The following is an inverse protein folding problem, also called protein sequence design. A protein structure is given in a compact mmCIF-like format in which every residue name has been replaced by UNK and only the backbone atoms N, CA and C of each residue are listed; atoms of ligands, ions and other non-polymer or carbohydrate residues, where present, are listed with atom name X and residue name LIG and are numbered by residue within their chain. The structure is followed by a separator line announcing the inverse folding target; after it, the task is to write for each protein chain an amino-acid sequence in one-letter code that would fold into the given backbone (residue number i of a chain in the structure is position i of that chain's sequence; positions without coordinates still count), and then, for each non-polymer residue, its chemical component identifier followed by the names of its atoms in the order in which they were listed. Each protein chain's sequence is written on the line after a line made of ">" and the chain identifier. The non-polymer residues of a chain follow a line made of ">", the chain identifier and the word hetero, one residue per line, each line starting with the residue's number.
data_IF_649754510615
#
_entry.id   IF_649754510615
#
_cell.length_a   1.000
_cell.length_b   1.000
_cell.length_c   1.000
_cell.angle_alpha   90.00
_cell.angle_beta   90.00
_cell.angle_gamma   90.00
#
_symmetry.space_group_name_H-M   'P 1'
#
loop_
_entity.id
_entity.type
_entity.pdbx_description
1 polymer ?
#
# COMPACT_ATOMS: atom_id res chain seq x y z
N UNK A 1 -8.26 38.95 -20.68
CA UNK A 1 -9.14 38.97 -21.75
C UNK A 1 -8.66 38.20 -22.83
N UNK A 2 -9.61 37.60 -23.16
CA UNK A 2 -9.89 36.89 -24.58
C UNK A 2 -9.04 37.39 -25.82
N UNK A 3 -7.87 37.28 -26.15
CA UNK A 3 -7.10 37.90 -27.28
C UNK A 3 -6.47 36.86 -28.21
N UNK A 4 -7.47 37.15 -29.22
CA UNK A 4 -7.61 35.89 -30.83
C UNK A 4 -6.26 37.04 -31.25
N UNK A 5 -4.38 36.26 -30.98
CA UNK A 5 -3.49 36.62 -31.72
C UNK A 5 -3.45 35.28 -33.01
N UNK A 6 -2.92 36.12 -34.14
CA UNK A 6 -2.71 35.10 -35.13
C UNK A 6 -1.77 34.55 -34.81
N UNK A 7 -2.15 32.83 -34.73
CA UNK A 7 -1.03 31.41 -34.66
C UNK A 7 -0.94 31.38 -32.99
N UNK A 8 -1.64 31.78 -32.57
CA UNK A 8 -2.13 30.70 -30.86
C UNK A 8 -3.04 29.86 -30.93
N UNK A 9 -2.94 28.64 -30.33
CA UNK A 9 -3.97 28.22 -30.31
C UNK A 9 -5.11 28.17 -29.21
N UNK A 10 -6.22 28.01 -29.00
CA UNK A 10 -7.06 28.67 -28.69
C UNK A 10 -6.99 27.96 -26.73
N UNK A 11 -7.02 29.14 -26.22
CA UNK A 11 -6.17 28.97 -24.80
C UNK A 11 -6.01 29.73 -23.46
N UNK A 12 -6.00 29.60 -22.73
CA UNK A 12 -6.21 30.74 -21.34
C UNK A 12 -4.63 31.44 -21.19
N UNK A 13 -3.97 32.45 -21.19
CA UNK A 13 -2.89 33.13 -21.55
C UNK A 13 -2.89 33.84 -20.33
N UNK A 14 -1.85 34.15 -19.23
CA UNK A 14 -1.41 34.92 -18.38
C UNK A 14 -0.29 35.78 -19.34
N UNK A 15 -1.27 36.70 -18.84
CA UNK A 15 -0.42 38.19 -20.18
C UNK A 15 0.33 39.20 -18.69
N UNK A 16 1.41 39.67 -19.03
CA UNK A 16 2.09 40.50 -18.11
C UNK A 16 1.74 42.20 -18.49
N UNK A 17 1.56 43.29 -17.47
CA UNK A 17 1.15 44.76 -17.63
C UNK A 17 2.10 45.13 -19.20
N UNK A 18 2.67 44.64 -19.76
CA UNK A 18 3.09 44.40 -21.41
C UNK A 18 2.44 44.40 -22.21
N UNK A 19 1.42 43.66 -22.11
CA UNK A 19 0.77 42.44 -23.08
C UNK A 19 1.75 41.59 -23.16
N UNK A 20 2.88 40.82 -22.99
CA UNK A 20 3.33 39.67 -23.74
C UNK A 20 2.60 38.37 -23.10
N UNK A 21 2.59 37.40 -23.62
CA UNK A 21 1.60 36.05 -23.04
C UNK A 21 3.16 35.60 -22.18
N UNK A 22 3.26 35.38 -21.09
CA UNK A 22 4.48 34.73 -20.25
C UNK A 22 4.06 33.04 -19.37
N UNK A 23 2.99 32.95 -19.64
CA UNK A 23 2.60 31.55 -19.39
C UNK A 23 1.06 31.12 -19.26
N UNK A 24 1.00 29.38 -20.28
CA UNK A 24 -0.68 29.47 -20.51
C UNK A 24 -0.88 28.54 -19.42
N UNK A 25 -2.07 28.77 -18.72
CA UNK A 25 -3.19 28.28 -17.91
C UNK A 25 -3.72 27.09 -18.33
N UNK A 26 -2.77 25.84 -18.44
CA UNK A 26 -3.29 25.12 -18.48
C UNK A 26 -4.41 24.33 -17.00
N UNK A 27 -5.81 24.08 -18.30
CA UNK A 27 -6.61 23.57 -16.84
C UNK A 27 -6.88 22.56 -15.68
N UNK A 28 -6.16 22.78 -14.48
CA UNK A 28 -6.02 21.59 -13.54
C UNK A 28 -6.54 20.46 -13.41
N UNK A 29 -5.48 19.53 -13.50
CA UNK A 29 -5.92 17.35 -13.31
C UNK A 29 -6.61 17.45 -14.84
N UNK A 30 -5.87 16.78 -15.59
CA UNK A 30 -6.10 16.89 -17.00
C UNK A 30 -6.33 17.55 -17.81
N UNK A 31 -5.62 18.58 -17.70
CA UNK A 31 -5.21 19.81 -19.20
C UNK A 31 -5.24 18.77 -20.53
N UNK A 32 -5.41 19.38 -21.55
CA UNK A 32 -5.27 18.89 -23.01
C UNK A 32 -3.58 19.11 -23.49
N UNK A 33 -2.79 19.96 -22.89
CA UNK A 33 -1.65 20.23 -23.86
C UNK A 33 -0.93 19.34 -23.62
N UNK A 34 0.12 18.51 -23.94
CA UNK A 34 1.32 17.40 -24.16
C UNK A 34 2.64 18.13 -23.84
N UNK A 35 2.39 19.79 -24.65
CA UNK A 35 3.92 20.16 -25.28
C UNK A 35 3.66 21.44 -24.47
N UNK A 36 5.05 21.92 -24.41
CA UNK A 36 5.13 23.68 -24.29
C UNK A 36 5.05 24.58 -25.55
N UNK A 37 4.83 25.36 -25.75
CA UNK A 37 5.08 26.02 -26.67
C UNK A 37 6.83 26.17 -27.25
N UNK A 38 7.64 26.10 -25.66
CA UNK A 38 9.27 25.49 -26.28
C UNK A 38 9.58 23.81 -26.82
N UNK A 39 8.70 23.44 -26.59
CA UNK A 39 9.26 22.03 -27.00
C UNK A 39 9.50 20.94 -26.32
N UNK A 40 9.73 21.60 -24.55
CA UNK A 40 9.56 20.79 -23.05
C UNK A 40 8.20 19.90 -22.44
N UNK A 41 8.21 18.31 -23.26
CA UNK A 41 7.48 17.65 -22.24
C UNK A 41 7.03 18.41 -20.84
N UNK A 42 5.79 18.56 -20.59
CA UNK A 42 5.22 19.30 -19.45
C UNK A 42 5.07 17.47 -18.16
N UNK A 43 5.57 17.81 -17.25
CA UNK A 43 5.63 16.44 -16.23
C UNK A 43 4.41 16.29 -15.91
N UNK A 44 3.18 15.88 -16.18
CA UNK A 44 2.01 15.68 -15.63
C UNK A 44 2.42 14.63 -14.43
N UNK A 45 1.88 15.22 -13.18
CA UNK A 45 1.31 14.62 -12.50
C UNK A 45 0.58 13.86 -12.15
N UNK A 46 0.50 12.42 -12.15
CA UNK A 46 -1.08 11.72 -12.41
C UNK A 46 -1.43 11.57 -10.93
N UNK A 47 -2.75 12.04 -11.14
CA UNK A 47 -3.27 12.12 -9.43
C UNK A 47 -4.43 10.83 -9.69
N UNK A 48 -4.43 9.58 -10.15
CA UNK A 48 -5.33 8.99 -9.89
C UNK A 48 -6.36 8.89 -9.33
N UNK A 49 -6.28 9.67 -8.31
CA UNK A 49 -7.34 10.00 -7.03
C UNK A 49 -8.06 11.02 -7.69
N UNK A 50 -7.84 11.89 -8.10
CA UNK A 50 -7.88 13.07 -8.45
C UNK A 50 -8.92 12.57 -9.49
N UNK A 51 -8.34 12.26 -10.19
CA UNK A 51 -9.06 11.56 -11.70
C UNK A 51 -10.21 11.00 -11.73
N UNK A 52 -10.57 9.94 -10.67
CA UNK A 52 -11.53 9.58 -10.35
C UNK A 52 -12.76 10.28 -9.74
N UNK A 53 -12.45 11.53 -9.14
CA UNK A 53 -13.10 12.26 -8.40
C UNK A 53 -13.50 13.17 -9.74
N UNK A 54 -12.90 13.73 -10.46
CA UNK A 54 -13.53 14.34 -11.29
C UNK A 54 -14.16 14.07 -12.50
N UNK A 55 -14.03 12.52 -12.82
CA UNK A 55 -15.17 11.53 -13.76
C UNK A 55 -16.55 11.58 -12.73
N UNK A 56 -16.46 11.47 -11.82
CA UNK A 56 -18.00 11.25 -10.99
C UNK A 56 -18.76 12.24 -10.69
N UNK A 57 -17.98 13.48 -10.71
CA UNK A 57 -18.77 14.65 -10.53
C UNK A 57 -18.74 15.23 -11.69
N UNK A 58 -18.18 15.04 -12.70
CA UNK A 58 -18.30 15.18 -14.57
C UNK A 58 -19.40 14.46 -14.51
N UNK A 59 -19.86 13.17 -14.64
CA UNK A 59 -20.70 12.36 -14.87
C UNK A 59 -22.06 12.68 -14.20
N UNK A 60 -22.11 13.16 -13.07
CA UNK A 60 -23.18 13.27 -12.41
C UNK A 60 -23.69 15.02 -12.35
N UNK A 61 -23.23 16.08 -12.87
CA UNK A 61 -23.25 17.22 -13.49
C UNK A 61 -23.32 17.38 -14.99
N UNK A 62 -23.02 16.54 -15.80
CA UNK A 62 -23.64 16.17 -17.09
C UNK A 62 -24.68 15.37 -17.40
N UNK A 63 -25.37 14.43 -16.53
CA UNK A 63 -26.40 13.46 -16.25
C UNK A 63 -25.71 12.66 -17.07
N UNK A 64 -24.23 12.10 -17.22
CA UNK A 64 -24.18 11.28 -18.50
C UNK A 64 -23.52 10.19 -17.66
N UNK A 65 -24.00 9.80 -16.26
CA UNK A 65 -23.55 8.76 -15.27
C UNK A 65 -24.54 7.69 -15.88
N UNK A 66 -24.11 6.48 -16.07
CA UNK A 66 -24.66 5.35 -16.29
C UNK A 66 -25.64 4.86 -15.12
N UNK A 67 -26.58 5.70 -14.72
CA UNK A 67 -27.95 5.44 -13.85
C UNK A 67 -28.05 3.82 -13.52
N UNK A 68 -27.83 2.94 -14.56
CA UNK A 68 -28.45 1.61 -14.72
C UNK A 68 -27.27 0.80 -13.82
N UNK A 69 -26.19 1.18 -14.44
CA UNK A 69 -24.73 0.52 -13.23
C UNK A 69 -25.15 1.11 -11.86
N UNK A 70 -25.48 2.64 -11.29
CA UNK A 70 -25.68 2.77 -9.84
C UNK A 70 -27.01 1.63 -9.26
N UNK A 71 -27.97 2.10 -10.33
CA UNK A 71 -28.91 1.21 -9.16
C UNK A 71 -28.76 -0.53 -9.33
N UNK A 72 -28.16 -0.91 -9.79
CA UNK A 72 -27.89 -2.37 -10.13
C UNK A 72 -26.71 -2.57 -8.74
N UNK A 73 -26.14 -1.75 -8.37
CA UNK A 73 -24.84 -1.40 -7.47
C UNK A 73 -25.36 -1.53 -6.23
N UNK A 74 -26.73 -0.73 -5.92
CA UNK A 74 -28.00 -0.60 -4.96
C UNK A 74 -28.28 -1.62 -4.91
N UNK A 75 -29.06 -2.29 -6.13
CA UNK A 75 -29.94 -3.81 -5.77
C UNK A 75 -28.98 -4.45 -5.24
N UNK A 76 -27.53 -4.84 -5.91
CA UNK A 76 -27.03 -5.67 -4.85
C UNK A 76 -26.56 -5.56 -3.53
N UNK A 77 -26.37 -4.61 -3.51
CA UNK A 77 -26.22 -4.09 -2.11
C UNK A 77 -27.28 -4.21 -0.85
N UNK A 78 -28.46 -3.89 -1.38
CA UNK A 78 -29.85 -4.28 -0.36
C UNK A 78 -29.62 -5.79 -0.74
N UNK A 79 -29.68 -6.41 -1.61
CA UNK A 79 -29.98 -7.99 -1.29
C UNK A 79 -28.78 -8.76 -0.24
N UNK A 80 -27.43 -8.27 0.19
CA UNK A 80 -26.11 -8.58 0.52
C UNK A 80 -26.83 -8.00 2.41
N UNK A 81 -27.04 -6.93 2.64
CA UNK A 81 -28.13 -6.22 3.34
C UNK A 81 -29.22 -7.15 4.21
N UNK A 82 -29.81 -7.67 3.50
CA UNK A 82 -31.14 -8.85 3.79
C UNK A 82 -30.14 -10.24 4.10
N UNK A 83 -29.55 -10.73 3.29
CA UNK A 83 -28.35 -11.57 3.83
C UNK A 83 -27.56 -11.62 4.75
N UNK A 84 -27.33 -10.28 5.30
CA UNK A 84 -26.56 -10.06 6.88
C UNK A 84 -25.69 -10.21 6.14
N UNK A 85 -24.63 -10.21 5.66
CA UNK A 85 -23.53 -9.79 4.93
C UNK A 85 -23.08 -8.45 4.50
N UNK A 86 -22.53 -7.89 5.50
CA UNK A 86 -22.06 -6.50 5.18
C UNK A 86 -21.39 -6.35 4.09
N UNK A 87 -22.42 -5.22 3.07
CA UNK A 87 -21.73 -4.29 1.46
C UNK A 87 -20.39 -4.21 1.22
N UNK A 88 -20.27 -3.04 2.16
CA UNK A 88 -19.47 -2.67 2.12
C UNK A 88 -17.85 -3.24 1.78
N UNK A 89 -17.63 -3.82 3.42
CA UNK A 89 -16.12 -4.93 2.99
C UNK A 89 -16.44 -5.78 1.68
N UNK A 90 -17.85 -6.39 1.48
CA UNK A 90 -17.94 -6.96 -0.17
C UNK A 90 -17.42 -6.25 -1.58
N UNK A 91 -17.69 -5.27 -1.70
CA UNK A 91 -17.31 -4.46 -2.22
C UNK A 91 -16.06 -4.14 -2.19
N UNK A 92 -15.35 -3.66 -1.43
CA UNK A 92 -13.83 -3.46 -1.59
C UNK A 92 -13.03 -4.77 -2.08
N UNK A 93 -13.46 -5.88 -1.18
CA UNK A 93 -13.22 -7.60 -1.71
C UNK A 93 -13.02 -7.57 -3.30
N UNK A 94 -14.31 -7.08 -4.20
CA UNK A 94 -14.58 -7.27 -5.40
C UNK A 94 -13.64 -6.77 -6.05
N UNK A 95 -13.03 -5.22 -5.94
CA UNK A 95 -12.02 -4.29 -6.07
C UNK A 95 -10.86 -4.79 -6.03
N UNK A 96 -9.97 -5.55 -5.15
CA UNK A 96 -9.10 -6.26 -5.19
C UNK A 96 -8.74 -7.18 -5.97
N UNK A 97 -7.38 -7.62 -6.34
CA UNK A 97 -7.17 -8.72 -7.21
C UNK A 97 -7.01 -10.04 -6.45
N UNK A 98 -7.48 -11.01 -6.51
CA UNK A 98 -7.80 -12.22 -6.09
C UNK A 98 -6.18 -12.77 -5.52
N UNK A 99 -5.11 -12.78 -6.12
CA UNK A 99 -4.14 -12.50 -5.42
C UNK A 99 -3.43 -11.86 -4.48
N UNK A 100 -4.53 -10.75 -4.17
CA UNK A 100 -3.44 -9.71 -3.30
C UNK A 100 -4.74 -10.13 -1.82
N UNK A 101 -6.31 -10.34 -2.32
CA UNK A 101 -6.70 -11.10 -1.54
C UNK A 101 -6.91 -12.25 -0.58
N UNK A 102 -6.67 -13.33 -1.34
CA UNK A 102 -6.10 -14.63 -0.57
C UNK A 102 -5.34 -14.80 0.43
N UNK A 103 -3.85 -14.02 0.44
CA UNK A 103 -3.51 -14.65 1.84
C UNK A 103 -4.13 -13.41 2.61
N UNK A 104 -4.58 -12.47 2.77
CA UNK A 104 -5.35 -11.98 3.81
C UNK A 104 -6.84 -12.80 4.23
N UNK A 105 -7.68 -13.33 3.37
CA UNK A 105 -8.52 -14.64 3.75
C UNK A 105 -8.10 -15.49 4.24
N UNK A 106 -6.87 -16.20 3.66
CA UNK A 106 -6.08 -17.35 4.39
C UNK A 106 -5.66 -17.51 5.95
N UNK A 107 -4.87 -15.78 5.82
CA UNK A 107 -5.20 -15.27 7.43
C UNK A 107 -5.78 -15.13 8.50
N UNK A 108 -7.35 -14.62 7.82
CA UNK A 108 -8.49 -14.45 8.57
C UNK A 108 -9.02 -15.81 8.62
N UNK A 109 -8.85 -16.71 7.86
CA UNK A 109 -8.96 -18.35 8.09
C UNK A 109 -8.54 -18.78 9.60
N UNK A 110 -7.39 -19.12 8.99
CA UNK A 110 -6.52 -19.36 10.15
C UNK A 110 -6.40 -19.21 11.82
N UNK A 111 -6.88 -17.34 11.36
CA UNK A 111 -7.16 -17.19 13.06
C UNK A 111 -8.72 -17.16 13.34
N UNK A 112 -9.24 -17.32 12.62
CA UNK A 112 -10.83 -17.65 13.14
C UNK A 112 -10.61 -19.29 13.57
N UNK A 113 -10.31 -20.14 12.76
CA UNK A 113 -10.12 -21.89 13.29
C UNK A 113 -8.94 -21.59 14.83
N UNK A 114 -7.99 -21.04 14.14
CA UNK A 114 -7.43 -20.91 16.04
C UNK A 114 -8.07 -20.14 17.01
N UNK A 115 -9.39 -19.12 16.78
CA UNK A 115 -9.93 -18.79 18.18
C UNK A 115 -11.14 -19.91 18.40
N UNK A 116 -11.49 -20.29 17.08
CA UNK A 116 -12.62 -21.47 17.56
C UNK A 116 -12.04 -22.29 18.47
N UNK A 117 -10.90 -23.29 18.06
CA UNK A 117 -9.83 -23.89 18.84
C UNK A 117 -10.05 -23.68 20.09
N UNK A 118 -9.35 -22.35 20.69
CA UNK A 118 -9.22 -21.99 21.63
C UNK A 118 -10.43 -21.04 23.03
N UNK A 119 -11.22 -21.11 22.26
CA UNK A 119 -12.64 -20.68 22.58
C UNK A 119 -12.43 -19.48 23.50
N UNK A 120 -11.69 -18.78 22.64
CA UNK A 120 -11.46 -17.36 23.81
C UNK A 120 -12.62 -16.63 23.18
N UNK A 121 -13.15 -15.44 23.57
CA UNK A 121 -14.27 -14.61 23.66
C UNK A 121 -13.24 -13.33 22.80
N UNK A 122 -13.98 -12.40 22.01
CA UNK A 122 -13.51 -11.31 20.85
C UNK A 122 -12.76 -10.84 21.32
N UNK A 123 -12.77 -10.15 22.62
CA UNK A 123 -12.03 -9.30 23.23
C UNK A 123 -10.78 -9.90 23.73
N UNK A 124 -10.64 -10.67 23.82
CA UNK A 124 -9.65 -12.12 24.32
C UNK A 124 -8.27 -12.06 23.11
N UNK A 125 -9.35 -12.24 22.12
CA UNK A 125 -8.53 -12.25 20.72
C UNK A 125 -7.68 -11.23 20.38
N UNK A 126 -8.69 -10.00 20.23
CA UNK A 126 -7.55 -8.79 20.10
C UNK A 126 -6.47 -8.10 20.89
N UNK A 127 -6.60 -8.63 22.27
CA UNK A 127 -5.17 -8.82 22.79
C UNK A 127 -3.84 -10.08 23.11
N UNK A 128 -4.56 -10.98 22.18
CA UNK A 128 -4.05 -12.55 22.44
C UNK A 128 -2.49 -12.04 22.22
N UNK A 129 -1.97 -12.95 22.73
CA UNK A 129 0.29 -12.92 22.48
C UNK A 129 0.65 -12.81 21.27
N UNK A 130 -0.61 -13.73 20.43
CA UNK A 130 -0.03 -13.69 19.12
C UNK A 130 -0.42 -12.38 18.27
N UNK A 131 -1.29 -11.45 18.61
CA UNK A 131 -1.34 -10.60 17.85
C UNK A 131 -0.05 -9.40 18.28
N UNK A 132 0.26 -9.40 19.60
CA UNK A 132 1.12 -8.53 20.30
C UNK A 132 2.29 -9.07 19.32
N UNK A 133 2.91 -10.52 19.27
CA UNK A 133 4.02 -10.73 18.90
C UNK A 133 3.97 -10.21 16.96
N UNK A 134 2.99 -10.67 16.20
CA UNK A 134 2.70 -10.53 15.18
C UNK A 134 2.85 -8.62 14.95
N UNK A 135 2.76 -7.68 15.55
CA UNK A 135 2.64 -6.58 15.56
C UNK A 135 3.98 -5.83 15.66
N UNK A 136 4.68 -6.55 16.55
CA UNK A 136 5.61 -6.72 17.20
C UNK A 136 7.19 -6.77 16.08
N UNK A 137 6.84 -8.19 15.40
CA UNK A 137 7.38 -8.64 13.64
C UNK A 137 7.47 -7.58 12.99
N UNK A 138 6.00 -6.75 12.64
CA UNK A 138 5.87 -5.86 11.58
C UNK A 138 6.67 -5.05 12.11
N UNK A 139 6.85 -4.18 12.92
CA UNK A 139 7.43 -2.91 13.63
C UNK A 139 9.07 -3.76 13.50
N UNK A 140 9.29 -4.35 14.16
CA UNK A 140 11.01 -4.99 14.15
C UNK A 140 11.69 -5.22 12.67
N UNK A 141 10.78 -5.17 11.32
CA UNK A 141 11.16 -5.31 10.35
C UNK A 141 11.30 -3.81 10.02
N UNK A 142 10.60 -2.91 9.66
CA UNK A 142 10.14 -1.70 9.32
C UNK A 142 11.71 -1.30 10.05
N UNK A 143 11.56 -1.04 11.34
CA UNK A 143 13.14 -0.46 11.81
C UNK A 143 14.41 -1.27 11.22
N UNK A 144 14.05 -2.67 10.90
CA UNK A 144 15.36 -3.48 10.68
C UNK A 144 15.60 -2.73 9.24
N UNK A 145 14.33 -2.35 8.74
CA UNK A 145 14.90 -2.10 6.97
C UNK A 145 15.43 -0.55 6.79
N UNK A 146 15.17 0.50 7.83
CA UNK A 146 15.61 1.52 7.83
C UNK A 146 16.91 1.58 8.43
N UNK A 147 17.69 0.68 9.29
CA UNK A 147 18.60 0.45 9.40
C UNK A 147 19.44 0.02 8.54
N UNK A 148 19.32 -0.70 7.27
CA UNK A 148 19.79 -1.45 6.29
C UNK A 148 19.88 0.09 5.43
N UNK A 149 18.63 0.72 4.89
CA UNK A 149 19.26 1.56 4.48
C UNK A 149 20.21 2.81 4.50
N UNK A 150 20.09 3.11 6.38
CA UNK A 150 20.62 3.80 6.71
C UNK A 150 22.35 3.27 6.54
N UNK A 151 22.31 2.19 6.51
CA UNK A 151 23.78 1.38 6.32
C UNK A 151 24.47 1.58 4.88
N UNK A 152 23.05 0.99 3.77
CA UNK A 152 23.52 1.29 2.57
C UNK A 152 23.89 3.02 1.85
N UNK A 153 23.45 3.88 2.84
CA UNK A 153 24.08 5.49 2.39
C UNK A 153 25.43 5.41 2.24
N UNK A 154 26.52 4.81 3.24
CA UNK A 154 27.76 4.49 2.92
C UNK A 154 28.49 3.55 3.10
N UNK A 155 28.65 3.45 1.45
CA UNK A 155 30.06 2.64 0.78
C UNK A 155 30.98 2.21 1.65
N UNK A 156 32.08 2.58 2.36
CA UNK A 156 32.68 1.81 2.87
C UNK A 156 32.11 1.00 4.15
N UNK A 157 30.96 1.29 4.67
CA UNK A 157 30.26 0.42 5.50
C UNK A 157 29.91 -0.90 5.30
N UNK A 158 28.55 -0.55 4.00
CA UNK A 158 28.56 -1.85 2.46
C UNK A 158 29.78 -2.09 2.54
N UNK A 159 31.00 -2.04 1.76
CA UNK A 159 32.24 -2.68 1.43
C UNK A 159 33.20 -3.44 2.83
N UNK A 160 32.62 -2.71 3.89
CA UNK A 160 33.13 -3.26 5.09
C UNK A 160 32.56 -4.47 5.58
N UNK A 161 31.56 -4.77 5.50
CA UNK A 161 29.92 -5.91 5.59
C UNK A 161 29.85 -6.81 4.26
N UNK A 162 30.41 -6.18 3.06
CA UNK A 162 30.34 -6.96 2.50
C UNK A 162 31.44 -8.28 2.25
N UNK A 163 31.09 -9.22 3.12
CA UNK A 163 31.74 -10.66 3.15
C UNK A 163 31.12 -11.28 2.09
N UNK A 164 30.88 -10.77 1.15
CA UNK A 164 31.21 -12.28 -0.12
C UNK A 164 31.83 -12.44 -1.03
N UNK A 165 33.16 -11.84 -0.24
CA UNK A 165 34.18 -12.03 -0.94
C UNK A 165 35.23 -13.16 -0.15
N UNK A 166 34.90 -13.50 1.15
CA UNK A 166 34.86 -14.07 2.36
C UNK A 166 34.32 -15.42 1.89
N UNK A 167 32.75 -15.51 1.59
CA UNK A 167 32.06 -16.80 1.57
C UNK A 167 31.92 -17.56 -0.09
N UNK A 168 32.22 -16.67 -1.00
CA UNK A 168 33.00 -17.34 -2.11
C UNK A 168 31.42 -17.70 -2.76
N UNK A 169 31.24 -18.87 -3.80
CA UNK A 169 30.19 -19.26 -4.50
C UNK A 169 29.17 -19.88 -3.98
N UNK A 170 29.26 -19.91 -2.56
CA UNK A 170 28.04 -20.28 -1.42
C UNK A 170 26.83 -19.29 -1.62
N UNK A 171 27.47 -17.60 -1.53
CA UNK A 171 26.27 -16.66 -1.67
C UNK A 171 25.67 -16.77 -2.15
N UNK A 172 25.59 -17.76 -3.61
CA UNK A 172 24.37 -17.39 -4.13
C UNK A 172 23.75 -18.72 -4.28
N UNK A 173 23.70 -19.72 -3.46
CA UNK A 173 23.14 -20.81 -3.27
C UNK A 173 21.96 -20.54 -1.93
N UNK A 174 20.59 -20.69 -2.93
CA UNK A 174 19.66 -20.93 -1.97
C UNK A 174 19.72 -21.39 -0.82
N UNK A 175 20.44 -22.74 -0.58
CA UNK A 175 20.41 -23.22 0.47
C UNK A 175 20.67 -22.88 1.38
N UNK A 176 22.09 -21.47 1.58
CA UNK A 176 22.24 -20.90 2.47
C UNK A 176 21.60 -19.82 2.78
N UNK A 177 20.50 -19.50 1.89
CA UNK A 177 20.12 -17.91 2.66
C UNK A 177 18.51 -19.29 3.49
N UNK A 178 18.06 -20.39 2.87
CA UNK A 178 17.72 -20.87 3.39
C UNK A 178 18.11 -21.80 5.26
N UNK A 179 19.18 -21.56 4.79
CA UNK A 179 19.86 -22.43 6.11
C UNK A 179 20.16 -21.11 7.15
N UNK A 180 20.61 -19.62 6.95
CA UNK A 180 21.14 -18.76 7.74
C UNK A 180 19.24 -18.66 8.34
N UNK A 181 18.41 -18.92 7.37
CA UNK A 181 16.64 -18.57 8.04
C UNK A 181 16.52 -19.19 8.92
N UNK A 182 16.81 -20.93 8.95
CA UNK A 182 16.15 -21.89 9.48
C UNK A 182 17.58 -21.55 10.64
N UNK A 183 18.32 -21.15 10.95
CA UNK A 183 19.16 -20.60 12.05
C UNK A 183 18.86 -19.73 12.82
N UNK A 184 17.96 -18.75 12.18
CA UNK A 184 17.59 -17.30 13.13
C UNK A 184 16.36 -18.27 13.64
N UNK A 185 15.21 -18.91 12.60
CA UNK A 185 13.93 -19.42 13.26
C UNK A 185 14.47 -20.11 14.14
N UNK A 186 15.59 -21.09 14.29
CA UNK A 186 16.36 -21.80 15.52
C UNK A 186 16.30 -20.94 16.58
N UNK A 187 16.96 -19.98 16.34
CA UNK A 187 17.76 -19.11 17.78
C UNK A 187 16.23 -18.13 18.49
N UNK A 188 15.26 -17.71 17.52
CA UNK A 188 14.64 -17.37 17.95
C UNK A 188 13.37 -18.00 18.31
N UNK A 189 13.34 -19.43 18.55
CA UNK A 189 12.41 -20.19 19.19
C UNK A 189 13.13 -20.61 20.17
N UNK A 190 14.62 -20.97 20.40
CA UNK A 190 15.40 -21.11 22.04
C UNK A 190 14.99 -20.14 22.58
N UNK A 191 15.01 -18.93 22.19
CA UNK A 191 15.58 -17.84 23.28
C UNK A 191 13.72 -17.69 23.41
N UNK A 192 12.78 -17.79 23.14
CA UNK A 192 11.16 -17.60 22.73
C UNK A 192 10.92 -19.01 24.16
N UNK A 193 11.40 -19.86 23.20
CA UNK A 193 11.23 -21.16 24.84
C UNK A 193 12.09 -21.05 26.40
N UNK A 194 13.09 -20.40 26.23
CA UNK A 194 13.55 -20.23 27.40
C UNK A 194 13.15 -19.19 28.31
N UNK A 195 12.95 -18.01 27.89
CA UNK A 195 11.98 -16.82 28.31
C UNK A 195 10.47 -17.27 29.04
N UNK A 196 10.00 -18.69 27.76
CA UNK A 196 8.63 -19.23 28.70
C UNK A 196 9.17 -20.29 29.97
N UNK A 197 10.20 -20.50 29.77
CA UNK A 197 10.67 -21.08 31.33
C UNK A 197 10.50 -20.44 32.61
N UNK A 198 11.43 -19.71 32.25
CA UNK A 198 11.89 -18.81 33.27
C UNK A 198 10.78 -17.88 33.84
N UNK A 199 9.44 -17.69 33.24
CA UNK A 199 8.36 -17.22 33.57
C UNK A 199 7.44 -18.04 34.71
N UNK A 200 7.37 -19.31 34.55
CA UNK A 200 6.31 -20.65 35.55
C UNK A 200 7.07 -20.34 36.78
N UNK A 201 8.27 -20.14 37.31
CA UNK A 201 9.07 -20.17 38.38
C UNK A 201 8.86 -19.42 39.79
N UNK A 202 8.25 -18.13 39.10
CA UNK A 202 8.30 -17.14 40.02
C UNK A 202 6.80 -16.76 40.66
N UNK A 203 6.05 -17.36 40.35
CA UNK A 203 4.35 -17.41 41.34
C UNK A 203 3.58 -18.45 42.02
N UNK A 204 5.21 -18.98 42.79
CA UNK A 204 5.18 -20.00 43.98
C UNK A 204 6.44 -19.70 44.92
N UNK A 205 6.16 -19.18 46.02
CA UNK A 205 7.21 -18.53 46.83
C UNK A 205 6.37 -17.58 47.98
#
# INVERSE_FOLDING_TARGET
>A
GEGDVAGLGAGKYLVNEQGDIQYLVDPGINGTETARPDGTPVQKYNAPKARLMSLIIDGILTQKLPWGLVLLGVAIALVLELCGVPSLPFAVGVYLPLATSMPIFVGGAVRWVADAWAKRSAAESEMSPGVLLSSGYIAGGAIAGIVVALFALNSKLVAALDMSGRIGEWSHCNLTSVAAFGVLVAVLTLIGAEKWSLGSKKHHG
#
